data_IF_587538441048
#
_entry.id   IF_587538441048
#
_cell.length_a   1.000
_cell.length_b   1.000
_cell.length_c   1.000
_cell.angle_alpha   90.00
_cell.angle_beta   90.00
_cell.angle_gamma   90.00
#
_symmetry.space_group_name_H-M   'P 1'
#
loop_
_entity.id
_entity.type
_entity.pdbx_description
1 polymer ?
#
# COMPACT_ATOMS: atom_id res chain seq x y z
N UNK A 1 -4.79 -8.42 -6.67
CA UNK A 1 -4.80 -7.25 -7.84
C UNK A 1 -4.35 -6.53 -8.91
N UNK A 2 -2.87 -7.44 -8.62
CA UNK A 2 -1.39 -7.10 -9.26
C UNK A 2 -1.53 -7.38 -10.94
N UNK A 3 -2.21 -8.33 -11.39
CA UNK A 3 -2.65 -8.53 -12.55
C UNK A 3 -3.47 -7.39 -13.47
N UNK A 4 -3.99 -6.77 -12.39
CA UNK A 4 -5.00 -5.39 -13.08
C UNK A 4 -4.32 -4.16 -13.55
N UNK A 5 -4.28 -3.16 -14.35
CA UNK A 5 -4.03 -2.30 -14.69
C UNK A 5 -2.30 -2.37 -15.67
N UNK A 6 -2.01 -3.40 -16.17
CA UNK A 6 -0.61 -3.25 -17.15
C UNK A 6 0.89 -3.16 -16.61
N UNK A 7 0.95 -2.71 -15.19
CA UNK A 7 2.42 -2.67 -15.13
C UNK A 7 2.90 -3.87 -15.02
N UNK A 8 3.63 -4.79 -15.71
CA UNK A 8 4.50 -5.48 -16.14
C UNK A 8 5.58 -5.18 -15.99
N UNK A 9 6.87 -5.87 -15.23
CA UNK A 9 7.99 -5.63 -15.15
C UNK A 9 9.02 -6.86 -14.84
N UNK A 10 10.28 -7.17 -14.68
CA UNK A 10 11.22 -8.34 -14.29
C UNK A 10 12.01 -7.63 -13.37
N UNK A 11 12.40 -8.34 -12.39
CA UNK A 11 13.77 -8.19 -11.31
C UNK A 11 14.89 -8.30 -12.03
N UNK A 12 15.86 -7.61 -11.95
CA UNK A 12 17.16 -7.49 -12.59
C UNK A 12 18.14 -8.35 -11.04
N UNK A 13 19.19 -8.23 -11.19
CA UNK A 13 20.18 -8.28 -10.53
C UNK A 13 20.42 -6.99 -9.56
N UNK A 14 20.47 -5.75 -10.34
CA UNK A 14 20.49 -4.35 -9.36
C UNK A 14 19.67 -4.06 -9.22
N UNK A 15 18.25 -4.87 -9.27
CA UNK A 15 16.99 -4.11 -8.35
C UNK A 15 15.51 -4.94 -8.48
N UNK A 16 14.62 -4.64 -8.20
CA UNK A 16 13.03 -4.93 -8.59
C UNK A 16 12.39 -4.17 -9.74
N UNK A 17 11.94 -4.59 -10.44
CA UNK A 17 11.13 -4.24 -11.45
C UNK A 17 11.74 -3.18 -12.21
N UNK A 18 12.82 -3.46 -12.78
CA UNK A 18 13.49 -2.44 -13.39
C UNK A 18 13.95 -2.77 -14.65
N UNK A 19 12.87 -3.61 -15.40
CA UNK A 19 12.92 -3.92 -16.59
C UNK A 19 11.78 -4.09 -17.01
N UNK A 20 10.53 -3.47 -17.42
CA UNK A 20 9.40 -3.83 -17.90
C UNK A 20 8.44 -2.17 -18.73
N UNK A 21 7.13 -2.73 -19.09
CA UNK A 21 6.49 -2.33 -20.24
C UNK A 21 5.13 -1.64 -19.37
N UNK A 22 4.03 -0.86 -19.65
CA UNK A 22 2.69 -1.33 -19.81
C UNK A 22 1.89 -1.58 -20.70
N UNK A 23 1.55 -2.93 -19.96
CA UNK A 23 1.11 -3.82 -21.70
C UNK A 23 -0.42 -4.14 -20.41
N UNK A 24 -1.21 -3.81 -21.06
CA UNK A 24 -2.97 -4.14 -20.76
C UNK A 24 -3.03 -5.62 -21.06
N UNK A 25 -3.66 -6.17 -20.29
CA UNK A 25 -4.28 -7.65 -20.57
C UNK A 25 -5.34 -7.62 -20.81
N UNK A 26 -5.60 -8.58 -21.78
CA UNK A 26 -6.90 -8.83 -22.92
C UNK A 26 -7.58 -9.47 -21.65
N UNK A 27 -7.77 -10.04 -21.01
CA UNK A 27 -8.40 -10.70 -19.56
C UNK A 27 -7.74 -11.12 -18.99
N UNK A 28 -8.35 -11.12 -16.98
CA UNK A 28 -7.86 -11.04 -16.06
C UNK A 28 -8.80 -12.23 -15.23
N UNK A 29 -8.10 -13.29 -14.85
CA UNK A 29 -9.02 -14.63 -14.27
C UNK A 29 -8.40 -14.84 -13.06
N UNK A 30 -9.54 -14.34 -11.91
CA UNK A 30 -9.19 -14.57 -10.52
C UNK A 30 -9.91 -15.72 -10.31
N UNK A 31 -8.75 -16.51 -9.65
CA UNK A 31 -10.12 -18.00 -9.32
C UNK A 31 -9.75 -17.94 -7.60
N UNK A 32 -10.52 -17.59 -6.88
CA UNK A 32 -10.27 -17.60 -5.16
C UNK A 32 -9.88 -19.38 -4.74
N UNK A 33 -10.33 -19.97 -5.72
CA UNK A 33 -10.04 -21.31 -4.86
C UNK A 33 -8.23 -21.79 -4.45
N UNK A 34 -7.50 -20.75 -5.96
CA UNK A 34 -5.88 -20.79 -5.62
C UNK A 34 -5.27 -20.44 -4.39
N UNK A 35 -5.99 -19.54 -3.82
CA UNK A 35 -5.49 -19.06 -2.10
C UNK A 35 -5.78 -20.32 -1.37
N UNK A 36 -6.63 -21.52 -1.67
CA UNK A 36 -6.56 -22.46 -0.66
C UNK A 36 -5.22 -23.49 0.14
N UNK A 37 -4.21 -22.92 -1.14
CA UNK A 37 -3.00 -23.93 -0.63
C UNK A 37 -1.96 -22.81 -0.10
N UNK A 38 -2.37 -21.24 -0.06
CA UNK A 38 -1.42 -20.05 0.39
C UNK A 38 -1.13 -20.71 2.23
N UNK A 39 0.06 -20.62 2.21
CA UNK A 39 0.16 -20.28 3.67
C UNK A 39 -0.28 -19.24 4.16
N UNK A 40 -0.29 -19.43 5.86
CA UNK A 40 -1.18 -18.14 6.29
C UNK A 40 -0.47 -16.87 6.36
N UNK A 41 1.22 -16.89 6.12
CA UNK A 41 1.63 -16.20 6.45
C UNK A 41 1.68 -15.06 4.86
N UNK A 42 1.63 -15.97 3.53
CA UNK A 42 0.68 -15.21 2.44
C UNK A 42 -0.39 -14.61 2.24
N UNK A 43 -1.37 -15.16 3.14
CA UNK A 43 -2.67 -14.54 3.34
C UNK A 43 -2.84 -12.92 4.64
N UNK A 44 -1.97 -13.02 5.14
CA UNK A 44 -1.54 -11.74 6.46
C UNK A 44 -0.76 -11.03 4.88
N UNK A 45 -0.07 -11.44 4.60
CA UNK A 45 1.19 -10.22 3.63
C UNK A 45 -0.32 -9.66 2.03
N UNK A 46 -1.43 -10.78 1.93
CA UNK A 46 -2.36 -9.83 1.36
C UNK A 46 -2.71 -9.05 1.40
N UNK A 47 -3.47 -9.20 3.60
CA UNK A 47 -4.22 -8.19 3.89
C UNK A 47 -3.93 -6.68 3.92
N UNK A 48 -2.24 -6.73 3.84
CA UNK A 48 -1.48 -4.91 3.52
C UNK A 48 -2.48 -4.24 2.65
N UNK A 49 -2.14 -5.03 1.14
CA UNK A 49 -2.99 -4.43 0.40
C UNK A 49 -4.45 -4.10 0.03
N UNK A 50 -5.13 -4.81 0.72
CA UNK A 50 -6.41 -5.28 0.92
C UNK A 50 -6.99 -3.92 1.79
N UNK A 51 -6.34 -3.97 2.84
CA UNK A 51 -6.52 -2.54 3.98
C UNK A 51 -6.02 -1.19 3.06
N UNK A 52 -5.18 -1.28 2.65
CA UNK A 52 -5.05 0.29 1.56
C UNK A 52 -6.01 0.28 0.98
N UNK A 53 -6.70 -0.68 -0.16
CA UNK A 53 -8.23 0.08 -0.95
C UNK A 53 -9.14 0.22 0.28
N UNK A 54 -9.05 0.06 1.49
CA UNK A 54 -10.33 0.43 2.37
C UNK A 54 -9.54 1.89 3.26
N UNK A 55 -8.60 2.90 2.55
CA UNK A 55 -8.22 4.12 2.49
C UNK A 55 -8.38 4.44 1.28
N UNK A 56 -9.12 4.02 -0.09
CA UNK A 56 -9.05 4.95 -1.31
C UNK A 56 -10.74 4.69 -1.31
N UNK A 57 -11.63 4.89 -0.41
CA UNK A 57 -12.81 5.82 -0.65
C UNK A 57 -13.73 3.74 -1.41
N UNK A 58 -13.57 2.87 -0.97
CA UNK A 58 -13.83 1.63 -1.77
C UNK A 58 -15.23 1.82 -0.39
N UNK A 59 -15.93 1.34 -0.99
CA UNK A 59 -17.43 1.88 -0.12
C UNK A 59 -17.58 -0.03 0.22
N UNK A 60 -17.69 0.37 1.96
CA UNK A 60 -18.23 -0.84 3.05
C UNK A 60 -16.83 -1.78 2.74
N UNK A 61 -15.88 -1.44 2.50
CA UNK A 61 -14.95 -2.38 2.72
C UNK A 61 -14.13 -2.46 4.03
N UNK A 62 -13.85 -1.58 4.68
CA UNK A 62 -13.55 -1.11 6.20
C UNK A 62 -14.27 -1.63 6.97
N UNK A 63 -15.92 -0.92 6.63
CA UNK A 63 -16.40 -1.98 8.07
C UNK A 63 -16.74 -3.64 7.47
N UNK A 64 -16.39 -4.16 6.16
CA UNK A 64 -16.53 -5.66 6.55
C UNK A 64 -15.14 -5.94 7.08
N UNK A 65 -13.48 -5.23 6.96
CA UNK A 65 -12.52 -5.50 7.14
C UNK A 65 -12.78 -5.63 8.63
N UNK A 66 -12.86 -4.85 9.68
CA UNK A 66 -13.66 -4.35 10.95
C UNK A 66 -14.31 -5.88 11.61
N UNK A 67 -15.28 -5.90 10.88
CA UNK A 67 -16.52 -7.15 11.22
C UNK A 67 -15.71 -8.51 11.47
N UNK A 68 -15.06 -8.54 9.45
CA UNK A 68 -14.66 -10.51 9.36
C UNK A 68 -13.23 -9.87 9.14
N UNK A 69 -12.32 -9.75 9.77
CA UNK A 69 -11.13 -10.24 9.83
C UNK A 69 -10.76 -11.52 9.34
N UNK A 70 -10.23 -11.10 7.56
CA UNK A 70 -9.78 -12.33 6.48
C UNK A 70 -8.85 -13.20 6.78
N UNK A 71 -7.76 -13.20 7.71
CA UNK A 71 -7.32 -14.15 8.46
C UNK A 71 -8.15 -15.52 9.28
N UNK A 72 -9.69 -15.05 10.02
CA UNK A 72 -10.35 -15.49 10.76
C UNK A 72 -11.70 -15.72 9.38
N UNK A 73 -11.88 -15.28 8.16
CA UNK A 73 -12.94 -15.73 7.54
C UNK A 73 -12.80 -15.15 6.18
N UNK A 74 -12.25 -16.58 5.59
CA UNK A 74 -11.35 -16.48 4.06
C UNK A 74 -12.84 -16.97 3.17
N UNK A 75 -13.98 -17.29 3.65
CA UNK A 75 -15.12 -17.35 3.31
C UNK A 75 -15.63 -16.22 2.39
N UNK A 76 -15.16 -14.85 2.90
CA UNK A 76 -15.53 -13.22 2.41
C UNK A 76 -14.41 -12.87 1.47
N UNK A 77 -13.24 -13.47 1.32
CA UNK A 77 -12.42 -13.30 0.03
C UNK A 77 -13.10 -12.63 -1.75
N UNK A 78 -13.72 -13.74 -1.52
CA UNK A 78 -14.30 -13.15 -3.34
C UNK A 78 -14.74 -12.33 -3.34
N UNK A 79 -15.62 -12.01 -1.97
CA UNK A 79 -16.26 -10.72 -2.52
C UNK A 79 -15.34 -8.93 -1.95
N UNK A 80 -14.09 -9.72 -1.04
CA UNK A 80 -12.94 -8.75 -1.04
C UNK A 80 -12.41 -8.23 -2.32
N UNK A 81 -11.86 -9.57 -2.88
CA UNK A 81 -10.74 -9.66 -4.17
C UNK A 81 -11.76 -8.62 -5.25
N UNK A 82 -13.00 -8.77 -5.88
CA UNK A 82 -14.38 -8.01 -6.31
C UNK A 82 -13.89 -6.73 -6.02
N UNK A 83 -13.97 -6.25 -5.09
CA UNK A 83 -14.12 -4.36 -4.54
C UNK A 83 -12.84 -4.03 -5.04
N UNK A 84 -12.19 -4.88 -4.46
CA UNK A 84 -10.31 -4.01 -4.68
C UNK A 84 -9.56 -4.21 -6.51
N UNK A 85 -10.24 -5.46 -7.14
CA UNK A 85 -9.86 -5.26 -8.35
C UNK A 85 -11.17 -4.37 -9.21
N UNK A 86 -11.83 -4.03 -8.60
CA UNK A 86 -12.65 -2.84 -9.40
C UNK A 86 -12.48 -1.41 -8.95
N UNK A 87 -11.83 -1.42 -7.92
CA UNK A 87 -11.27 0.54 -7.44
C UNK A 87 -10.30 0.13 -8.14
N UNK A 88 -9.23 -0.86 -8.77
CA UNK A 88 -8.07 -0.58 -8.91
C UNK A 88 -7.99 -0.41 -10.63
N UNK A 89 -9.71 -1.12 -10.60
CA UNK A 89 -10.16 -1.14 -12.88
C UNK A 89 -10.29 0.37 -12.99
N UNK A 90 -11.29 0.91 -11.99
CA UNK A 90 -11.79 2.04 -12.18
C UNK A 90 -11.11 3.35 -11.80
N UNK A 91 -9.68 3.07 -11.00
CA UNK A 91 -8.30 4.18 -11.44
C UNK A 91 -7.83 4.22 -12.46
N UNK A 92 -7.38 2.93 -12.94
CA UNK A 92 -6.55 2.74 -13.57
C UNK A 92 -7.30 3.11 -15.09
N UNK A 93 -8.29 3.09 -15.31
CA UNK A 93 -9.28 3.65 -16.45
C UNK A 93 -9.05 5.16 -16.46
N UNK A 94 -9.67 6.23 -15.65
CA UNK A 94 -8.91 7.17 -15.36
C UNK A 94 -7.77 7.78 -15.48
N UNK A 95 -6.50 6.67 -14.82
CA UNK A 95 -4.87 6.94 -15.39
C UNK A 95 -4.33 6.15 -15.46
N UNK A 96 -3.96 5.74 -17.04
CA UNK A 96 -3.34 4.22 -17.36
C UNK A 96 -1.77 4.09 -16.74
N UNK A 97 -1.20 5.66 -16.97
CA UNK A 97 -0.56 5.94 -16.84
C UNK A 97 0.19 6.09 -15.95
N UNK A 98 -0.67 6.57 -14.46
CA UNK A 98 -0.12 6.81 -13.55
C UNK A 98 0.69 8.51 -13.51
N UNK A 99 0.16 9.22 -13.74
CA UNK A 99 0.55 10.77 -13.78
C UNK A 99 -0.10 11.44 -13.10
N UNK A 100 -1.35 11.26 -12.48
CA UNK A 100 -2.12 11.73 -11.52
C UNK A 100 -2.92 11.01 -10.69
N UNK A 101 -4.27 10.78 -10.59
CA UNK A 101 -5.16 10.01 -9.84
C UNK A 101 -4.24 8.24 -9.01
N UNK A 102 -3.90 7.47 -10.16
CA UNK A 102 -3.31 6.29 -10.31
C UNK A 102 -2.80 6.16 -8.95
N UNK A 103 -1.95 7.15 -8.81
CA UNK A 103 -0.87 7.26 -7.53
C UNK A 103 -1.45 7.39 -6.31
N UNK A 104 -2.59 7.14 -6.29
CA UNK A 104 -3.44 7.36 -5.11
C UNK A 104 -2.78 5.86 -4.49
N UNK A 105 -2.55 4.76 -5.22
CA UNK A 105 -2.46 3.39 -5.34
C UNK A 105 -0.99 2.97 -4.32
N UNK A 106 -0.18 4.49 -4.19
CA UNK A 106 0.64 3.93 -3.18
C UNK A 106 0.57 4.20 -1.82
N UNK A 107 -0.79 4.57 -1.25
CA UNK A 107 -0.66 5.00 0.43
C UNK A 107 0.12 3.74 0.85
N UNK A 108 1.31 4.06 1.66
CA UNK A 108 1.72 3.49 2.40
C UNK A 108 3.43 2.85 1.78
N UNK A 109 3.50 3.17 0.45
CA UNK A 109 4.56 2.54 -0.67
C UNK A 109 5.87 3.37 -0.20
N UNK A 110 5.45 4.31 -0.41
CA UNK A 110 6.78 5.50 0.21
C UNK A 110 7.46 4.91 1.18
N UNK A 111 7.16 4.91 2.20
CA UNK A 111 7.92 4.07 3.46
C UNK A 111 7.85 2.80 3.38
N UNK A 112 6.77 1.70 2.92
CA UNK A 112 6.73 0.50 2.43
C UNK A 112 7.92 -0.02 1.71
N UNK A 113 8.52 0.98 0.24
CA UNK A 113 9.54 0.39 -0.18
C UNK A 113 11.18 1.07 0.05
N UNK A 114 10.77 1.89 1.02
CA UNK A 114 12.13 2.10 2.23
C UNK A 114 12.10 0.69 3.06
N UNK A 115 11.45 0.34 3.86
CA UNK A 115 11.52 -0.34 4.43
C UNK A 115 11.96 -1.88 3.89
N UNK A 116 11.15 -2.23 2.67
CA UNK A 116 11.58 -3.64 2.22
C UNK A 116 12.94 -3.37 1.19
N UNK A 117 13.62 -2.21 0.90
CA UNK A 117 14.91 -2.17 0.75
C UNK A 117 15.98 -1.94 1.43
N UNK A 118 15.65 -1.41 2.69
CA UNK A 118 16.08 -1.41 3.64
C UNK A 118 16.54 -2.39 4.69
N UNK A 119 15.87 -3.74 4.85
CA UNK A 119 15.59 -5.22 4.99
C UNK A 119 15.94 -5.96 4.08
N UNK A 120 16.76 -5.49 2.93
CA UNK A 120 17.40 -6.44 1.48
C UNK A 120 16.48 -7.43 1.75
N UNK A 121 14.88 -6.94 0.98
CA UNK A 121 13.64 -7.45 1.28
C UNK A 121 13.44 -8.79 1.82
N UNK A 122 13.93 -9.23 3.09
CA UNK A 122 13.38 -9.95 4.16
C UNK A 122 11.71 -9.72 4.75
N UNK A 123 11.83 -8.02 4.86
CA UNK A 123 10.03 -7.72 4.91
C UNK A 123 9.37 -7.87 3.80
N UNK A 124 8.08 -8.57 3.80
CA UNK A 124 7.46 -8.87 2.56
C UNK A 124 6.81 -7.67 2.45
N UNK A 125 6.70 -7.87 0.73
CA UNK A 125 5.71 -6.58 0.65
C UNK A 125 4.30 -5.95 1.34
N UNK A 126 3.25 -6.59 1.74
CA UNK A 126 2.53 -6.02 2.35
C UNK A 126 2.36 -6.06 3.63
N UNK A 127 3.33 -6.52 4.30
CA UNK A 127 3.83 -5.91 5.57
C UNK A 127 4.81 -4.39 5.70
N UNK A 128 5.69 -4.57 4.93
CA UNK A 128 5.76 -3.46 4.73
C UNK A 128 5.26 -2.36 4.26
N UNK A 129 4.01 -2.46 3.57
CA UNK A 129 3.34 -1.33 3.06
C UNK A 129 1.96 -1.12 4.20
N UNK A 130 1.99 -2.20 5.63
CA UNK A 130 1.21 -1.91 6.64
C UNK A 130 1.95 -1.18 7.10
N UNK A 131 2.94 -1.54 7.58
CA UNK A 131 4.05 -0.08 8.49
C UNK A 131 4.69 1.08 7.80
N UNK A 132 4.09 1.21 6.06
CA UNK A 132 4.46 2.38 5.84
C UNK A 132 2.73 3.14 6.09
N UNK A 133 2.14 2.62 5.57
CA UNK A 133 0.39 3.04 6.41
C UNK A 133 0.58 3.93 7.59
N UNK A 134 1.11 3.21 8.69
CA UNK A 134 1.29 3.46 10.00
C UNK A 134 2.02 4.54 9.83
N UNK A 135 2.93 4.37 9.36
CA UNK A 135 4.00 6.09 9.30
C UNK A 135 3.55 6.57 9.03
N UNK A 136 3.07 6.87 7.67
CA UNK A 136 2.45 8.20 7.18
C UNK A 136 1.69 8.42 7.47
N UNK A 137 0.07 7.34 8.52
CA UNK A 137 -0.69 8.33 9.43
C UNK A 137 -0.04 9.01 10.79
N UNK A 138 0.74 8.63 11.12
CA UNK A 138 1.50 9.14 12.34
C UNK A 138 1.85 10.37 11.96
N UNK A 139 2.63 10.95 10.41
CA UNK A 139 3.10 11.69 10.34
C UNK A 139 2.26 12.78 9.97
N UNK A 140 0.77 11.68 9.43
CA UNK A 140 -0.32 13.35 9.23
C UNK A 140 -0.88 13.39 10.54
N UNK A 141 -1.40 12.33 11.35
CA UNK A 141 -1.43 12.69 12.26
C UNK A 141 -0.65 14.57 13.24
N UNK A 142 0.89 14.51 13.22
CA UNK A 142 1.40 15.87 13.34
C UNK A 142 1.19 16.66 12.69
N UNK A 143 1.18 16.33 11.17
CA UNK A 143 0.86 18.09 10.58
C UNK A 143 -0.60 18.24 10.67
N UNK A 144 -1.34 17.64 11.61
CA UNK A 144 -2.69 17.85 11.60
C UNK A 144 -3.69 17.35 10.85
N UNK A 145 -3.47 17.07 10.10
CA UNK A 145 -4.01 16.56 8.49
C UNK A 145 -4.92 14.89 8.46
N UNK A 146 -4.65 14.17 9.64
CA UNK A 146 -5.69 13.21 9.84
C UNK A 146 -6.02 13.33 11.77
N UNK A 147 -6.90 12.74 12.38
CA UNK A 147 -7.32 12.72 13.42
C UNK A 147 -6.70 11.73 14.11
N UNK A 148 -6.55 11.60 15.47
CA UNK A 148 -6.04 10.59 16.27
C UNK A 148 -6.95 9.20 16.45
N UNK A 149 -8.22 9.76 15.92
CA UNK A 149 -8.87 8.33 16.18
C UNK A 149 -8.88 7.42 15.01
N UNK A 150 -8.62 8.27 14.29
CA UNK A 150 -8.56 7.96 12.21
C UNK A 150 -7.51 6.73 12.37
N UNK A 151 -6.22 7.28 13.28
CA UNK A 151 -4.58 6.36 13.21
C UNK A 151 -5.04 5.00 14.38
N UNK A 152 -5.94 5.39 15.38
CA UNK A 152 -5.94 4.40 16.20
C UNK A 152 -7.05 3.01 15.22
N UNK A 153 -8.06 3.38 14.60
CA UNK A 153 -8.92 2.83 14.22
C UNK A 153 -7.84 1.97 13.56
N UNK A 154 -7.05 2.67 12.11
CA UNK A 154 -5.80 2.11 11.27
C UNK A 154 -5.16 0.44 12.19
N UNK A 155 -4.50 1.32 13.21
CA UNK A 155 -3.78 0.76 14.02
C UNK A 155 -4.68 -0.88 14.86
N UNK A 156 -5.72 -1.00 15.01
CA UNK A 156 -6.20 -1.56 15.14
C UNK A 156 -6.72 -2.66 14.21
N UNK A 157 -7.25 -2.03 12.80
CA UNK A 157 -7.67 -3.11 11.80
C UNK A 157 -6.48 -3.85 11.49
N UNK A 158 -5.00 -2.77 11.15
CA UNK A 158 -4.05 -3.56 11.14
C UNK A 158 -3.44 -4.81 11.86
N UNK A 159 -3.99 -5.14 12.96
CA UNK A 159 -3.46 -6.24 14.24
C UNK A 159 -4.41 -6.76 13.97
N UNK A 160 -5.97 -6.45 13.73
CA UNK A 160 -6.54 -8.26 13.61
C UNK A 160 -6.71 -8.55 12.75
N UNK A 161 -5.78 -8.49 11.31
CA UNK A 161 -5.22 -8.97 10.57
C UNK A 161 -4.00 -9.77 10.46
N UNK A 162 -2.94 -9.92 11.69
CA UNK A 162 -2.00 -10.11 11.68
C UNK A 162 -1.44 -9.37 11.28
N UNK A 163 -1.22 -8.20 10.99
CA UNK A 163 -0.12 -7.21 10.55
C UNK A 163 1.02 -6.60 11.42
N UNK A 164 2.01 -6.41 11.11
CA UNK A 164 3.05 -5.65 11.70
C UNK A 164 2.66 -3.61 11.97
N UNK A 165 2.81 -3.54 12.90
CA UNK A 165 2.19 -1.79 13.14
C UNK A 165 3.81 -0.87 13.14
N UNK A 166 4.49 -1.62 13.42
CA UNK A 166 6.05 -0.99 13.48
C UNK A 166 7.25 -1.97 12.96
N UNK A 167 8.16 -1.45 12.78
CA UNK A 167 9.56 -1.78 12.55
C UNK A 167 10.52 -1.54 13.26
N UNK A 168 11.90 -2.40 13.41
CA UNK A 168 13.13 -2.08 14.12
C UNK A 168 13.87 -1.41 13.02
N UNK A 169 13.71 -1.26 11.63
CA UNK A 169 14.81 -1.01 11.09
C UNK A 169 14.17 1.33 11.21
N UNK A 170 16.08 1.71 11.26
CA UNK A 170 16.06 3.26 11.95
C UNK A 170 14.95 3.94 11.05
N UNK A 171 14.27 5.26 10.99
CA UNK A 171 14.41 6.42 10.29
C UNK A 171 14.94 6.30 9.14
N UNK A 172 16.35 6.58 9.46
CA UNK A 172 16.97 7.38 8.38
C UNK A 172 17.56 6.43 7.17
N UNK A 173 17.50 4.83 7.46
CA UNK A 173 17.61 3.78 6.66
C UNK A 173 16.28 3.63 5.90
N UNK A 174 14.89 3.98 6.41
CA UNK A 174 13.81 3.91 5.41
C UNK A 174 13.94 5.25 4.59
N UNK A 175 13.97 6.88 5.30
CA UNK A 175 14.24 7.92 4.10
C UNK A 175 15.52 7.75 3.02
N UNK A 176 16.84 6.84 3.51
CA UNK A 176 17.84 7.06 2.38
C UNK A 176 17.21 5.70 1.59
N UNK A 177 16.58 5.21 1.55
CA UNK A 177 16.39 3.84 0.91
C UNK A 177 15.13 4.62 0.13
N UNK A 178 14.41 5.11 0.61
CA UNK A 178 13.03 6.01 -0.12
C UNK A 178 13.48 6.91 -1.29
N UNK A 179 14.48 7.87 -0.43
CA UNK A 179 15.13 8.74 -1.70
C UNK A 179 15.93 8.40 -2.87
N UNK A 180 16.16 6.96 -2.63
CA UNK A 180 16.89 6.57 -3.92
C UNK A 180 15.74 5.86 -4.82
N UNK A 181 15.07 5.57 -4.43
CA UNK A 181 14.10 5.06 -5.69
C UNK A 181 13.89 6.30 -6.41
N UNK A 182 13.61 7.35 -6.46
CA UNK A 182 12.84 8.49 -6.76
C UNK A 182 13.76 9.73 -7.30
N UNK A 183 15.42 9.19 -7.98
CA UNK A 183 16.23 10.28 -8.10
C UNK A 183 16.07 10.88 -9.43
N UNK A 184 15.57 10.71 -10.15
CA UNK A 184 14.83 10.95 -11.67
C UNK A 184 13.90 12.33 -11.56
N UNK A 185 13.39 12.38 -10.31
CA UNK A 185 12.40 13.85 -10.69
C UNK A 185 12.68 14.89 -9.70
N UNK A 186 13.40 15.71 -9.98
CA UNK A 186 13.76 16.85 -9.14
C UNK A 186 13.39 16.80 -7.58
N UNK A 187 13.40 17.93 -7.11
CA UNK A 187 13.38 18.29 -5.38
C UNK A 187 12.38 18.11 -4.73
N UNK A 188 11.75 17.43 -5.82
CA UNK A 188 9.60 17.06 -5.31
C UNK A 188 9.58 15.82 -5.02
N UNK A 189 8.60 15.15 -4.07
CA UNK A 189 8.23 13.47 -4.13
C UNK A 189 6.35 13.78 -3.93
N UNK A 190 5.77 12.96 -4.67
CA UNK A 190 4.36 12.76 -4.33
C UNK A 190 4.20 11.89 -3.78
N UNK A 191 3.49 11.80 -2.65
CA UNK A 191 2.90 11.44 -1.33
C UNK A 191 1.67 11.14 -1.50
N UNK A 192 1.28 9.93 -0.66
CA UNK A 192 -0.34 9.59 -0.39
C UNK A 192 -0.46 9.79 1.11
N UNK A 193 -1.69 10.52 1.49
CA UNK A 193 -1.85 11.01 2.37
C UNK A 193 -2.98 10.68 2.98
N UNK A 194 -3.82 9.67 4.25
CA UNK A 194 -4.18 9.23 4.63
C UNK A 194 -5.00 10.52 5.71
N UNK A 195 -6.11 11.28 5.49
CA UNK A 195 -6.55 12.37 5.32
C UNK A 195 -8.14 12.85 6.48
N UNK A 196 -8.91 11.26 6.37
CA UNK A 196 -9.68 10.61 7.77
C UNK A 196 -9.71 9.12 6.86
N UNK A 197 -10.60 8.39 7.75
CA UNK A 197 -10.67 7.14 8.35
C UNK A 197 -10.99 6.53 7.03
N UNK A 198 -10.68 5.73 5.87
CA UNK A 198 -11.22 4.99 5.05
C UNK A 198 -10.87 6.57 3.56
N UNK A 199 -10.01 7.07 3.87
CA UNK A 199 -9.75 8.11 2.59
C UNK A 199 -8.70 8.99 2.30
N UNK A 200 -7.79 9.18 1.30
CA UNK A 200 -6.64 9.65 1.53
C UNK A 200 -6.31 10.72 0.15
N UNK A 201 -5.73 11.50 -0.07
CA UNK A 201 -5.15 12.56 -0.71
C UNK A 201 -3.65 12.68 -1.19
N UNK A 202 -3.67 12.99 -2.34
CA UNK A 202 -2.25 13.26 -3.23
C UNK A 202 -1.68 14.37 -2.78
N UNK A 203 -0.54 14.61 -2.66
CA UNK A 203 0.36 15.69 -1.63
C UNK A 203 1.97 15.62 -2.73
N UNK A 204 2.20 16.73 -2.70
CA UNK A 204 3.67 17.13 -3.67
C UNK A 204 4.24 17.44 -2.87
N UNK A 205 5.23 17.07 -1.98
CA UNK A 205 6.28 17.90 -0.94
C UNK A 205 8.00 17.58 -1.66
N UNK A 206 8.48 18.29 -0.57
CA UNK A 206 10.04 18.18 -0.88
C UNK A 206 10.16 16.80 -0.40
N UNK A 207 11.75 16.96 -0.82
CA UNK A 207 12.46 15.53 0.47
C UNK A 207 12.79 15.82 1.62
N UNK A 208 13.05 17.26 1.97
CA UNK A 208 12.78 17.43 3.54
C UNK A 208 11.63 17.38 4.31
N UNK A 209 10.87 18.34 4.02
CA UNK A 209 8.98 17.71 4.13
C UNK A 209 8.96 15.96 4.39
N UNK A 210 9.51 15.32 3.55
CA UNK A 210 9.14 14.01 3.70
C UNK A 210 9.79 13.37 4.86
N UNK A 211 10.82 14.07 5.27
CA UNK A 211 11.57 13.44 6.67
C UNK A 211 10.98 13.63 7.96
N UNK A 212 9.85 14.62 8.25
CA UNK A 212 8.80 15.50 8.67
C UNK A 212 7.69 14.71 9.31
N UNK A 213 7.16 13.63 8.25
CA UNK A 213 6.52 12.70 8.68
C UNK A 213 6.55 11.60 9.05
N UNK A 214 7.93 11.49 9.61
CA UNK A 214 9.05 9.79 10.04
C UNK A 214 9.22 10.91 11.58
N UNK A 215 9.42 11.65 11.53
CA UNK A 215 9.81 12.53 13.13
C UNK A 215 8.86 12.27 14.39
#
# INVERSE_FOLDING_TARGET
DSSVGGKTAVNLEAGKNLWGAFKQPILVLCDPATLNTLPDMEWINGCGEIIKYGFLDVPGLLTQLEHKPLIKHRDSISTVITRCVQAKADIVEQDERESGVRALLNLGHTFGHGIEKASHFEVHHGYAVAIGMMLMAQGAVKHGELDVEALEKLKVLIKAHDLPTTTTISKEEILAAAKHDKKSEGATIKIVVPTSYGHSELKVITHEELATYLD
#
